data_IF_936110809363
#
_entry.id   IF_936110809363
#
_cell.length_a   1.000
_cell.length_b   1.000
_cell.length_c   1.000
_cell.angle_alpha   90.00
_cell.angle_beta   90.00
_cell.angle_gamma   90.00
#
_symmetry.space_group_name_H-M   'P 1'
#
loop_
_entity.id
_entity.type
_entity.pdbx_description
1 polymer ?
#
# COMPACT_ATOMS: atom_id res chain seq x y z
N UNK A 1 11.47 24.05 4.94
CA UNK A 1 11.19 22.74 5.43
C UNK A 1 11.71 21.87 4.44
N UNK A 2 11.36 20.02 4.74
CA UNK A 2 11.89 19.46 4.25
C UNK A 2 10.46 19.40 3.02
N UNK A 3 9.13 19.57 3.00
CA UNK A 3 8.08 20.03 1.68
C UNK A 3 8.92 21.11 0.92
N UNK A 4 9.34 22.08 1.15
CA UNK A 4 10.31 23.43 0.09
C UNK A 4 11.24 22.60 -0.86
N UNK A 5 12.04 21.50 -0.33
CA UNK A 5 13.09 20.98 -0.84
C UNK A 5 12.69 19.68 -1.97
N UNK A 6 11.27 18.95 -1.56
CA UNK A 6 10.77 17.46 -1.97
C UNK A 6 9.56 17.77 -2.94
N UNK A 7 8.98 18.98 -2.68
CA UNK A 7 7.98 19.73 -3.50
C UNK A 7 8.47 19.48 -5.02
N UNK A 8 9.34 20.74 -5.30
CA UNK A 8 9.81 20.70 -6.75
C UNK A 8 10.42 19.84 -7.40
N UNK A 9 10.54 18.70 -6.75
CA UNK A 9 10.96 17.69 -7.39
C UNK A 9 10.03 16.51 -7.39
N UNK A 10 9.14 16.71 -7.17
CA UNK A 10 7.87 15.91 -7.63
C UNK A 10 7.45 16.28 -9.01
N UNK A 11 7.90 14.69 -9.49
CA UNK A 11 7.43 14.41 -11.32
C UNK A 11 5.86 14.91 -11.43
N UNK A 12 5.00 14.14 -10.66
CA UNK A 12 3.83 14.02 -10.76
C UNK A 12 3.41 13.21 -9.55
N UNK A 13 1.73 13.04 -9.67
CA UNK A 13 0.93 12.22 -8.88
C UNK A 13 0.37 11.54 -9.73
N UNK A 14 0.56 10.38 -9.41
CA UNK A 14 -0.14 9.47 -10.16
C UNK A 14 -1.53 8.70 -9.33
N UNK A 15 -2.83 8.36 -10.43
CA UNK A 15 -3.89 8.08 -9.83
C UNK A 15 -3.77 6.55 -9.47
N UNK A 16 -3.30 5.91 -9.31
CA UNK A 16 -3.17 4.45 -8.67
C UNK A 16 -1.69 3.97 -8.77
N UNK A 17 -1.96 2.58 -7.85
CA UNK A 17 -0.89 1.93 -7.42
C UNK A 17 0.01 1.11 -8.82
N UNK A 18 -1.14 0.73 -9.75
CA UNK A 18 -0.68 0.40 -11.13
C UNK A 18 0.30 1.07 -12.03
N UNK A 19 -0.11 2.36 -12.17
CA UNK A 19 0.59 3.84 -12.62
C UNK A 19 1.79 3.76 -11.79
N UNK A 20 1.20 4.30 -10.44
CA UNK A 20 2.95 4.53 -9.56
C UNK A 20 3.87 3.81 -10.02
N UNK A 21 3.85 2.27 -9.87
CA UNK A 21 4.69 1.41 -10.74
C UNK A 21 5.49 1.53 -11.81
N UNK A 22 4.29 1.50 -12.44
CA UNK A 22 4.87 1.87 -13.81
C UNK A 22 5.80 2.89 -14.46
N UNK A 23 5.61 4.13 -13.50
CA UNK A 23 6.19 5.30 -13.65
C UNK A 23 7.83 5.26 -13.85
N UNK A 24 8.37 3.76 -12.64
CA UNK A 24 9.38 3.92 -12.41
C UNK A 24 9.67 2.46 -13.60
N UNK A 25 9.11 1.54 -13.57
CA UNK A 25 9.62 0.32 -14.58
C UNK A 25 9.66 1.22 -16.21
N UNK A 26 9.07 2.33 -16.57
CA UNK A 26 9.04 3.22 -17.77
C UNK A 26 10.44 3.89 -17.75
N UNK A 27 11.07 4.04 -16.42
CA UNK A 27 12.19 5.29 -16.16
C UNK A 27 11.80 6.59 -16.33
N UNK A 28 10.43 6.77 -16.10
CA UNK A 28 9.93 8.49 -16.51
C UNK A 28 10.41 9.12 -14.90
N UNK A 29 10.50 8.33 -13.89
CA UNK A 29 10.95 8.85 -12.54
C UNK A 29 12.13 8.15 -12.01
N UNK A 30 13.15 8.71 -11.49
CA UNK A 30 14.14 7.60 -10.61
C UNK A 30 13.61 7.01 -9.17
N UNK A 31 12.59 7.67 -8.86
CA UNK A 31 11.98 7.17 -7.42
C UNK A 31 10.67 7.22 -7.60
N UNK A 32 9.61 6.10 -6.43
CA UNK A 32 8.34 6.44 -5.90
C UNK A 32 7.98 6.34 -5.10
N UNK A 33 7.20 7.19 -4.15
CA UNK A 33 6.68 6.47 -2.66
C UNK A 33 5.63 5.49 -2.75
N UNK A 34 5.71 4.32 -2.79
CA UNK A 34 4.94 3.07 -2.59
C UNK A 34 4.68 2.17 -1.91
N UNK A 35 4.00 0.61 -2.54
CA UNK A 35 3.95 -0.19 -1.63
C UNK A 35 4.82 -1.54 -1.73
N UNK A 36 5.25 -2.21 -0.57
CA UNK A 36 6.42 -3.10 -1.08
C UNK A 36 6.23 -4.09 -2.04
N UNK A 37 5.11 -4.41 -1.97
CA UNK A 37 4.56 -5.77 -2.64
C UNK A 37 5.38 -4.71 -4.49
N UNK A 38 5.39 -3.84 -5.23
CA UNK A 38 5.26 -3.50 -5.95
C UNK A 38 6.99 -3.73 -6.60
N UNK A 39 8.32 -4.34 -5.98
CA UNK A 39 8.86 -5.12 -6.19
C UNK A 39 8.97 -5.94 -7.07
N UNK A 40 7.40 -7.07 -6.43
CA UNK A 40 7.67 -8.41 -6.64
C UNK A 40 6.39 -8.29 -8.48
N UNK A 41 6.27 -6.84 -8.60
CA UNK A 41 5.50 -7.20 -9.83
C UNK A 41 6.58 -6.93 -11.10
N UNK A 42 7.84 -6.67 -10.95
CA UNK A 42 8.27 -6.03 -11.60
C UNK A 42 9.45 -6.47 -11.13
N UNK A 43 10.09 -8.07 -10.50
CA UNK A 43 11.52 -7.65 -9.92
C UNK A 43 13.15 -7.00 -10.08
N UNK A 44 12.86 -7.21 -11.63
CA UNK A 44 13.96 -6.84 -12.59
C UNK A 44 14.39 -5.42 -12.69
N UNK A 45 13.08 -4.67 -12.54
CA UNK A 45 12.97 -3.39 -12.82
C UNK A 45 12.95 -2.19 -11.96
N UNK A 46 12.61 -3.20 -10.34
CA UNK A 46 12.04 -2.37 -8.93
C UNK A 46 12.75 -2.99 -7.94
N UNK A 47 13.66 -1.95 -7.40
CA UNK A 47 14.26 -2.27 -6.00
C UNK A 47 13.19 -1.08 -4.94
N UNK A 48 13.09 -1.98 -3.77
CA UNK A 48 12.78 -1.62 -2.84
C UNK A 48 13.87 -0.95 -1.47
N UNK A 49 13.69 0.47 -1.58
CA UNK A 49 14.66 0.98 -0.33
C UNK A 49 13.38 1.51 0.98
N UNK A 50 13.76 1.25 1.60
CA UNK A 50 12.94 0.55 3.09
C UNK A 50 13.09 2.15 3.62
N UNK A 51 12.14 2.76 4.53
CA UNK A 51 12.53 3.87 5.14
C UNK A 51 12.94 3.28 6.65
N UNK A 52 13.45 4.41 7.41
CA UNK A 52 13.35 3.51 8.93
C UNK A 52 12.38 3.60 9.45
N UNK A 53 11.90 2.45 10.09
CA UNK A 53 10.68 2.23 11.23
C UNK A 53 10.23 3.47 11.74
N UNK A 54 10.88 4.18 12.26
CA UNK A 54 10.50 5.60 13.47
C UNK A 54 9.68 6.74 12.17
N UNK A 55 10.17 6.87 10.59
CA UNK A 55 9.30 7.38 9.98
C UNK A 55 8.18 7.10 9.08
N UNK A 56 7.89 5.69 9.44
CA UNK A 56 6.58 5.31 8.93
C UNK A 56 5.58 5.57 10.26
N UNK A 57 4.57 6.51 9.86
CA UNK A 57 3.64 6.92 11.14
C UNK A 57 2.36 5.93 10.91
N UNK A 58 2.57 4.95 9.66
CA UNK A 58 1.34 4.66 10.01
C UNK A 58 1.66 3.35 8.96
N UNK A 59 0.35 2.25 9.21
CA UNK A 59 0.34 0.92 8.45
C UNK A 59 -0.94 1.20 7.64
N UNK A 60 -1.03 1.08 6.27
CA UNK A 60 -2.00 0.66 5.73
C UNK A 60 -2.11 -0.37 5.34
N UNK A 61 -3.57 -0.91 4.95
CA UNK A 61 -4.84 -2.08 4.67
C UNK A 61 -5.21 -2.01 3.42
N UNK A 62 -5.29 -3.02 2.89
CA UNK A 62 -6.57 -3.30 2.01
C UNK A 62 -8.16 -4.01 2.36
N UNK A 63 -8.65 -2.89 2.63
CA UNK A 63 -10.10 -3.14 3.77
C UNK A 63 -10.79 -4.07 2.29
N UNK A 64 -11.84 -4.52 2.65
CA UNK A 64 -12.88 -5.08 1.93
C UNK A 64 -13.85 -5.09 2.88
N UNK A 65 -15.71 -4.47 2.28
CA UNK A 65 -16.85 -4.41 2.99
C UNK A 65 -17.77 -4.64 1.78
N UNK A 66 -19.15 -4.50 2.73
CA UNK A 66 -20.52 -4.81 2.10
C UNK A 66 -21.18 -3.62 1.91
N UNK A 67 -21.44 -2.96 0.33
CA UNK A 67 -22.28 -1.99 0.52
C UNK A 67 -23.56 -2.09 1.15
N UNK A 68 -24.15 -1.07 1.63
CA UNK A 68 -25.31 -0.92 2.17
C UNK A 68 -26.35 -1.11 1.20
N UNK A 69 -26.07 -0.48 0.01
CA UNK A 69 -26.73 -1.04 -1.17
C UNK A 69 -26.81 -2.30 -2.01
N UNK A 70 -26.12 -3.45 -1.89
CA UNK A 70 -25.90 -4.53 -2.08
C UNK A 70 -27.17 -5.27 -2.34
N UNK A 71 -27.46 -5.41 -3.71
CA UNK A 71 -28.48 -6.69 -3.94
C UNK A 71 -28.12 -8.08 -3.77
N UNK A 72 -27.26 -8.34 -2.96
CA UNK A 72 -26.57 -9.73 -2.97
C UNK A 72 -25.62 -9.87 -1.86
N UNK A 73 -26.18 -9.77 -0.68
CA UNK A 73 -24.87 -8.98 0.89
C UNK A 73 -24.82 -10.65 1.15
N UNK A 74 -25.31 -11.58 1.32
CA UNK A 74 -24.88 -12.89 1.69
C UNK A 74 -24.30 -13.74 0.79
N UNK A 75 -24.53 -13.50 -0.75
CA UNK A 75 -23.33 -13.56 -1.55
C UNK A 75 -21.75 -13.12 -1.25
N UNK A 76 -22.03 -11.58 -1.21
CA UNK A 76 -21.06 -10.46 -0.98
C UNK A 76 -20.29 -11.15 0.37
N UNK A 77 -21.04 -11.80 1.29
CA UNK A 77 -20.82 -11.96 2.76
C UNK A 77 -19.89 -13.32 2.41
N UNK A 78 -20.09 -14.20 1.85
CA UNK A 78 -19.22 -15.40 1.18
C UNK A 78 -18.08 -15.17 0.48
N UNK A 79 -17.81 -14.50 -0.07
CA UNK A 79 -16.53 -13.94 -0.77
C UNK A 79 -15.55 -13.18 0.21
N UNK A 80 -16.00 -12.64 1.17
CA UNK A 80 -15.54 -11.93 2.29
C UNK A 80 -15.07 -13.35 3.22
N UNK A 81 -15.74 -13.70 3.61
CA UNK A 81 -15.68 -15.08 4.18
C UNK A 81 -14.19 -15.68 3.52
N UNK A 82 -14.35 -16.20 1.85
CA UNK A 82 -13.49 -16.85 1.47
C UNK A 82 -12.03 -15.95 1.15
N UNK A 83 -11.96 -14.65 0.91
CA UNK A 83 -11.04 -14.07 0.54
C UNK A 83 -9.97 -13.39 2.04
N UNK A 84 -10.72 -14.07 3.21
CA UNK A 84 -10.06 -13.68 4.31
C UNK A 84 -9.69 -14.75 5.09
N UNK A 85 -10.30 -16.13 4.80
CA UNK A 85 -9.83 -17.47 4.85
C UNK A 85 -8.80 -17.85 4.72
N UNK A 86 -7.68 -18.57 5.84
CA UNK A 86 -6.39 -19.01 5.36
C UNK A 86 -6.59 -19.72 3.83
N UNK A 87 -7.29 -19.92 2.84
CA UNK A 87 -7.03 -20.37 1.65
C UNK A 87 -7.20 -18.75 1.11
N UNK A 88 -7.86 -17.95 0.90
CA UNK A 88 -7.97 -16.62 0.29
C UNK A 88 -6.61 -15.86 0.69
N UNK A 89 -5.94 -16.17 2.21
CA UNK A 89 -4.73 -15.45 2.36
C UNK A 89 -3.62 -16.00 2.01
N UNK A 90 -3.45 -17.62 1.70
CA UNK A 90 -2.40 -18.17 0.82
C UNK A 90 -2.35 -17.52 -0.31
N UNK A 91 -3.62 -17.26 -1.02
CA UNK A 91 -3.53 -16.85 -2.59
C UNK A 91 -2.44 -15.36 -2.28
N UNK A 92 -2.58 -14.81 -1.40
CA UNK A 92 -2.12 -12.78 -1.17
C UNK A 92 -0.87 -13.78 -0.60
N UNK A 93 0.03 -14.48 0.27
CA UNK A 93 1.16 -14.47 0.69
C UNK A 93 1.95 -15.07 -0.83
N UNK A 94 1.17 -15.88 -1.88
CA UNK A 94 1.86 -16.58 -3.18
C UNK A 94 2.18 -15.26 -3.82
N UNK A 95 1.42 -13.99 -3.74
CA UNK A 95 1.68 -12.80 -4.34
C UNK A 95 2.34 -11.92 -3.63
N UNK A 96 2.91 -12.26 -2.85
CA UNK A 96 3.88 -11.42 -1.59
C UNK A 96 3.16 -10.25 -1.38
N UNK A 97 1.77 -10.59 -1.18
CA UNK A 97 1.09 -9.23 0.13
C UNK A 97 1.77 -10.16 1.67
N UNK A 98 1.67 -8.81 2.49
CA UNK A 98 1.70 -9.25 3.90
C UNK A 98 0.07 -9.34 4.79
N UNK A 99 0.14 -10.78 5.12
CA UNK A 99 -1.60 -11.35 5.46
C UNK A 99 -1.82 -10.94 6.92
N UNK A 100 -0.61 -10.70 7.63
CA UNK A 100 -0.84 -10.64 8.99
C UNK A 100 0.00 -9.44 9.45
N UNK A 101 -1.07 -8.54 10.83
CA UNK A 101 -0.33 -7.49 11.11
C UNK A 101 0.98 -7.79 11.54
N UNK A 102 1.03 -9.15 12.34
CA UNK A 102 3.00 -9.21 13.14
C UNK A 102 3.63 -9.19 11.96
N UNK A 103 3.36 -9.63 10.86
CA UNK A 103 4.37 -9.42 9.36
C UNK A 103 4.51 -8.21 8.81
N UNK A 104 3.22 -6.67 9.09
CA UNK A 104 3.39 -5.62 8.85
C UNK A 104 4.32 -4.93 10.03
N UNK A 105 4.55 -5.31 11.10
CA UNK A 105 4.93 -5.13 11.99
C UNK A 105 6.47 -5.03 12.24
N UNK A 106 6.97 -5.58 11.74
CA UNK A 106 8.77 -6.14 11.15
C UNK A 106 9.06 -4.87 11.04
N UNK A 107 8.78 -4.16 9.61
CA UNK A 107 8.87 -2.68 9.36
C UNK A 107 8.46 -1.58 9.88
N UNK A 108 7.22 -1.84 10.82
CA UNK A 108 6.88 -0.53 11.30
C UNK A 108 6.25 -0.84 12.59
N UNK A 109 6.74 -1.14 13.76
CA UNK A 109 6.48 -1.71 14.54
C UNK A 109 6.08 -0.71 15.76
N UNK A 110 6.17 0.48 15.72
CA UNK A 110 5.43 1.67 15.96
C UNK A 110 4.15 2.33 15.63
N UNK A 111 4.04 2.00 14.15
CA UNK A 111 3.23 2.36 13.33
C UNK A 111 1.40 2.39 14.02
N UNK A 112 1.06 3.02 13.57
CA UNK A 112 -0.74 3.12 13.52
C UNK A 112 -1.15 2.34 12.71
N UNK A 113 -2.03 1.39 13.04
CA UNK A 113 -2.30 0.46 12.04
C UNK A 113 -4.20 0.79 11.31
N UNK A 114 -3.82 1.52 10.32
CA UNK A 114 -4.98 2.04 9.84
C UNK A 114 -5.34 3.46 9.77
N UNK A 115 -6.53 3.95 9.94
CA UNK A 115 -7.14 5.41 10.65
C UNK A 115 -6.63 6.37 9.90
N UNK A 116 -7.49 7.64 9.76
CA UNK A 116 -6.87 9.07 9.22
C UNK A 116 -5.42 9.24 9.17
N UNK A 117 -5.22 10.30 7.88
CA UNK A 117 -3.47 10.64 8.17
C UNK A 117 -3.98 12.45 8.05
N UNK A 118 -3.81 13.17 8.82
CA UNK A 118 -3.91 14.63 8.68
C UNK A 118 -2.89 14.72 7.57
N UNK A 119 -2.92 15.70 6.20
CA UNK A 119 -1.60 16.35 5.93
C UNK A 119 -1.52 17.40 6.42
N UNK A 120 0.07 17.70 6.94
CA UNK A 120 0.73 18.58 7.12
C UNK A 120 0.76 20.02 6.82
N UNK A 121 0.75 21.42 7.12
CA UNK A 121 0.29 22.09 6.70
C UNK A 121 0.51 22.82 5.65
N UNK A 122 2.02 22.17 5.15
CA UNK A 122 3.28 22.35 4.29
C UNK A 122 2.79 21.36 3.44
N UNK A 123 1.66 20.59 3.26
CA UNK A 123 1.69 19.29 2.21
C UNK A 123 -0.04 19.53 1.86
N UNK A 124 -1.03 20.43 2.34
CA UNK A 124 -1.91 20.72 1.78
C UNK A 124 -2.31 21.21 0.60
#
# INVERSE_FOLDING_TARGET
>A
GLSQSIQPKIATYAESCAKTAGLVTLRSVDAVIGWRVFAYWAPEEIETVYLPPEQIPRIGYVPIAISKSSKQPALAQQFIDFVTSDEGKAIYAKWHYLTGEEEARQFAPQATLGGEWELPEGWR
#
